data_IF_875351609689
#
_entry.id   IF_875351609689
#
_cell.length_a   1.000
_cell.length_b   1.000
_cell.length_c   1.000
_cell.angle_alpha   90.00
_cell.angle_beta   90.00
_cell.angle_gamma   90.00
#
_symmetry.space_group_name_H-M   'P 1'
#
loop_
_entity.id
_entity.type
_entity.pdbx_description
1 polymer ?
#
# COMPACT_ATOMS: atom_id res chain seq x y z
N UNK A 1 8.20 17.92 0.50
CA UNK A 1 7.22 16.72 1.26
C UNK A 1 7.19 15.96 1.93
N UNK A 2 5.64 15.98 2.75
CA UNK A 2 5.30 14.62 3.73
C UNK A 2 4.78 13.23 2.98
N UNK A 3 5.75 12.75 3.48
CA UNK A 3 6.02 10.82 2.79
C UNK A 3 5.68 9.74 4.53
N UNK A 4 5.10 9.24 4.08
CA UNK A 4 5.14 7.82 4.73
C UNK A 4 6.17 7.20 5.18
N UNK A 5 6.44 6.75 6.40
CA UNK A 5 7.75 5.84 6.98
C UNK A 5 7.68 4.68 6.28
N UNK A 6 7.04 3.87 5.83
CA UNK A 6 6.96 3.00 5.27
C UNK A 6 7.44 2.92 3.85
N UNK A 7 7.58 3.45 2.95
CA UNK A 7 7.93 3.46 1.63
C UNK A 7 9.17 4.48 1.82
N UNK A 8 9.34 5.28 2.74
CA UNK A 8 10.42 5.89 2.73
C UNK A 8 12.25 5.20 2.34
N UNK A 9 12.11 4.05 2.74
CA UNK A 9 13.18 3.11 2.60
C UNK A 9 13.83 2.85 1.32
N UNK A 10 12.82 2.94 0.09
CA UNK A 10 13.32 2.65 -1.64
C UNK A 10 12.69 3.32 -2.17
N UNK A 11 11.92 3.67 -1.90
CA UNK A 11 10.87 4.87 -2.64
C UNK A 11 10.43 6.12 -1.93
N UNK A 12 9.78 7.19 -2.87
CA UNK A 12 8.99 8.43 -1.90
C UNK A 12 10.01 9.12 -0.70
N UNK A 13 10.81 9.60 -1.10
CA UNK A 13 11.64 10.33 -0.38
C UNK A 13 12.78 9.59 0.14
N UNK A 14 13.48 8.33 0.04
CA UNK A 14 14.18 8.00 -0.03
C UNK A 14 15.90 8.51 -0.46
N UNK A 15 16.40 8.44 0.42
CA UNK A 15 17.99 9.11 -0.21
C UNK A 15 18.30 8.21 -1.52
N UNK A 16 18.00 7.20 -1.86
CA UNK A 16 18.38 6.16 -2.88
C UNK A 16 17.63 6.45 -4.14
N UNK A 17 16.35 7.25 -3.80
CA UNK A 17 15.31 7.65 -5.12
C UNK A 17 15.29 9.07 -5.32
N UNK A 18 15.28 9.19 -6.66
CA UNK A 18 15.71 10.89 -6.99
C UNK A 18 14.44 11.74 -6.50
N UNK A 19 13.27 11.47 -5.95
CA UNK A 19 12.22 12.31 -5.29
C UNK A 19 12.78 12.42 -3.74
N UNK A 20 13.70 11.83 -2.86
CA UNK A 20 14.87 12.43 -1.84
C UNK A 20 16.09 13.01 -2.30
N UNK A 21 16.49 12.87 -3.55
CA UNK A 21 17.77 13.74 -4.29
C UNK A 21 17.14 14.98 -4.38
N UNK A 22 15.61 15.58 -4.98
CA UNK A 22 15.48 16.60 -5.43
C UNK A 22 14.61 17.53 -4.05
N UNK A 23 14.18 17.06 -3.35
CA UNK A 23 13.10 17.64 -2.59
C UNK A 23 13.53 17.06 -0.83
N UNK A 24 13.56 17.93 -0.38
CA UNK A 24 13.01 18.33 1.22
C UNK A 24 12.00 17.34 1.64
N UNK A 25 12.32 16.37 2.31
CA UNK A 25 11.24 15.59 2.71
C UNK A 25 11.15 15.55 4.13
N UNK A 26 10.13 15.84 4.96
CA UNK A 26 9.88 15.55 6.57
C UNK A 26 8.74 14.44 6.35
N UNK A 27 9.30 12.94 6.90
CA UNK A 27 8.75 12.33 7.40
C UNK A 27 7.17 12.49 8.66
N UNK A 28 6.20 11.48 8.08
CA UNK A 28 5.52 11.00 9.29
C UNK A 28 5.26 10.00 9.46
N UNK A 29 5.09 9.26 10.84
CA UNK A 29 4.78 7.74 11.10
C UNK A 29 3.68 7.52 11.47
N UNK A 30 3.94 6.52 12.98
CA UNK A 30 2.78 6.07 12.78
C UNK A 30 2.86 5.79 14.49
N UNK A 31 1.65 5.41 15.06
CA UNK A 31 1.86 5.46 16.78
C UNK A 31 2.11 3.93 17.02
N UNK A 32 2.73 3.70 18.20
CA UNK A 32 2.95 2.28 18.83
C UNK A 32 1.97 0.92 17.99
N UNK A 33 0.83 1.22 18.03
CA UNK A 33 0.10 0.35 17.61
C UNK A 33 0.29 -0.05 16.01
N UNK A 34 1.11 0.79 15.27
CA UNK A 34 1.29 1.14 14.22
C UNK A 34 0.21 1.82 13.09
N UNK A 35 -0.39 2.60 13.73
CA UNK A 35 -1.97 3.29 13.52
C UNK A 35 -1.56 4.84 12.48
N UNK A 36 -1.91 4.89 11.70
CA UNK A 36 -1.34 6.78 11.31
C UNK A 36 -1.98 7.34 12.58
N UNK A 37 -1.45 8.10 13.12
CA UNK A 37 -2.01 9.39 13.89
C UNK A 37 -1.92 10.41 13.24
N UNK A 38 -3.40 10.92 12.88
CA UNK A 38 -3.73 12.23 12.07
C UNK A 38 -2.89 13.78 13.02
N UNK A 39 -3.06 13.29 13.89
CA UNK A 39 -2.85 14.89 14.84
C UNK A 39 -1.54 14.93 14.83
N UNK A 40 -0.61 13.68 14.53
CA UNK A 40 0.79 14.31 14.51
C UNK A 40 1.07 14.30 13.26
N UNK A 41 0.75 13.92 12.33
CA UNK A 41 0.64 14.29 10.86
C UNK A 41 -0.01 15.56 11.09
N UNK A 42 -0.54 16.19 11.49
CA UNK A 42 -1.39 18.09 11.37
C UNK A 42 -0.04 19.00 12.38
N UNK A 43 0.42 18.55 13.33
CA UNK A 43 1.47 18.94 13.81
C UNK A 43 2.62 18.94 12.99
N UNK A 44 3.28 18.03 12.83
CA UNK A 44 4.49 18.18 11.56
C UNK A 44 4.02 18.98 10.23
N UNK A 45 2.86 18.57 9.68
CA UNK A 45 2.45 19.35 8.69
C UNK A 45 2.46 21.34 8.85
N UNK A 46 1.84 21.35 10.19
CA UNK A 46 2.26 23.16 10.56
C UNK A 46 3.30 23.40 10.80
N UNK A 47 4.52 22.83 11.11
CA UNK A 47 6.00 23.11 10.90
C UNK A 47 6.56 22.93 10.51
N UNK A 48 6.53 22.05 9.76
CA UNK A 48 7.49 22.10 8.15
C UNK A 48 6.67 23.00 6.96
N UNK A 49 5.51 23.23 7.17
CA UNK A 49 4.65 24.06 6.03
C UNK A 49 5.26 23.58 4.79
N UNK A 50 4.48 21.91 3.72
CA UNK A 50 5.38 21.84 3.43
C UNK A 50 3.86 21.90 1.70
N UNK A 51 4.81 22.49 1.05
CA UNK A 51 3.64 22.44 -0.46
C UNK A 51 3.04 21.43 -1.12
N UNK A 52 3.51 20.25 -0.69
CA UNK A 52 2.74 18.95 -0.68
C UNK A 52 2.81 17.77 0.15
N UNK A 53 1.80 17.09 0.47
CA UNK A 53 1.52 16.36 1.14
C UNK A 53 1.09 14.86 0.42
N UNK A 54 2.30 13.72 0.93
CA UNK A 54 1.69 12.56 0.16
C UNK A 54 1.45 11.53 1.14
N UNK A 55 0.23 11.00 0.89
CA UNK A 55 -0.85 9.86 1.61
C UNK A 55 -0.28 8.80 0.64
N UNK A 56 -0.98 7.63 1.44
CA UNK A 56 -0.69 5.77 0.77
C UNK A 56 0.21 5.67 1.36
N UNK A 57 0.42 4.25 1.59
CA UNK A 57 0.75 3.30 2.19
C UNK A 57 1.15 1.20 1.38
N UNK A 58 2.40 1.32 1.35
CA UNK A 58 2.41 -0.59 0.55
C UNK A 58 2.46 -1.53 1.58
N UNK A 59 2.37 -1.27 2.75
CA UNK A 59 2.73 -2.23 3.74
C UNK A 59 1.17 -1.76 5.19
N UNK A 60 0.46 -0.72 5.16
CA UNK A 60 -0.14 -0.33 5.72
C UNK A 60 -1.50 -1.44 5.94
N UNK A 61 -2.14 -1.65 7.43
CA UNK A 61 -3.40 -2.88 7.27
C UNK A 61 -4.13 -2.01 7.03
N UNK A 62 -4.40 -0.85 7.68
CA UNK A 62 -5.69 -0.15 8.38
C UNK A 62 -6.48 0.62 7.28
N UNK A 63 -7.52 0.84 7.29
CA UNK A 63 -8.35 2.18 6.54
C UNK A 63 -7.41 3.44 6.75
N UNK A 64 -7.04 3.98 5.68
CA UNK A 64 -6.47 5.29 5.77
C UNK A 64 -7.45 6.24 4.82
N UNK A 65 -8.19 7.45 6.38
CA UNK A 65 -8.46 8.68 6.04
C UNK A 65 -8.43 9.85 5.22
N UNK A 66 -8.63 9.71 3.78
CA UNK A 66 -8.14 10.71 2.74
C UNK A 66 -8.76 12.04 3.14
N UNK A 67 -9.85 11.91 3.82
CA UNK A 67 -10.70 13.46 4.14
C UNK A 67 -9.61 13.88 5.24
N UNK A 68 -9.23 13.48 6.27
CA UNK A 68 -8.67 14.09 7.72
C UNK A 68 -7.06 14.53 6.55
N UNK A 69 -6.51 13.55 5.40
CA UNK A 69 -5.58 14.58 5.16
C UNK A 69 -5.94 15.61 4.48
N UNK A 70 -6.72 15.70 3.59
CA UNK A 70 -7.08 16.84 2.56
C UNK A 70 -7.60 17.88 3.82
N UNK A 71 -8.32 17.73 5.22
CA UNK A 71 -8.25 18.77 5.58
C UNK A 71 -7.36 19.41 6.75
N UNK A 72 -5.59 18.52 6.98
CA UNK A 72 -4.82 18.92 6.82
C UNK A 72 -3.87 19.71 5.88
N UNK A 73 -3.85 18.99 4.62
CA UNK A 73 -3.56 19.63 3.33
C UNK A 73 -4.28 21.65 3.44
N UNK A 74 -5.28 21.60 3.55
CA UNK A 74 -6.13 23.25 3.44
C UNK A 74 -5.83 23.54 4.39
N UNK A 75 -5.40 23.64 5.87
CA UNK A 75 -4.94 24.33 7.40
C UNK A 75 -3.74 24.69 6.86
N UNK A 76 -2.84 23.97 5.95
CA UNK A 76 -1.06 24.12 5.45
C UNK A 76 -1.30 25.23 3.98
N UNK A 77 -2.25 25.19 3.36
CA UNK A 77 -2.11 25.43 1.97
C UNK A 77 -1.35 24.41 1.09
N UNK A 78 -1.81 23.46 1.48
CA UNK A 78 -0.47 22.23 0.50
C UNK A 78 -1.61 21.45 -0.69
N UNK A 79 -0.87 20.82 -1.23
CA UNK A 79 -1.45 19.99 -2.31
C UNK A 79 -1.67 18.77 -1.85
N UNK A 80 -2.55 17.64 -2.16
CA UNK A 80 -2.20 16.49 -1.44
C UNK A 80 -2.50 15.65 -2.55
N UNK A 81 -1.24 14.70 -2.97
CA UNK A 81 -0.88 13.81 -3.65
C UNK A 81 -1.72 12.12 -2.65
N UNK A 82 -2.29 11.56 -3.37
CA UNK A 82 -2.61 10.05 -2.84
C UNK A 82 -2.20 9.04 -3.90
N UNK A 83 -1.03 8.12 -3.00
CA UNK A 83 -0.56 7.01 -4.10
C UNK A 83 -1.16 6.03 -3.56
N UNK A 84 -2.77 5.36 -3.94
CA UNK A 84 -3.28 4.09 -3.72
C UNK A 84 -3.32 2.62 -4.31
N UNK A 85 -2.16 3.02 -5.01
CA UNK A 85 -1.34 1.62 -6.08
C UNK A 85 -1.83 0.55 -5.15
N UNK A 86 -1.81 -0.07 -3.69
CA UNK A 86 -1.79 -0.63 -2.91
C UNK A 86 -3.13 -1.61 -2.78
N UNK A 87 -4.22 -0.23 -2.83
CA UNK A 87 -5.66 -0.35 -2.35
C UNK A 87 -6.31 -0.29 -3.34
N UNK A 88 -6.15 0.42 -4.57
CA UNK A 88 -6.77 0.36 -6.07
C UNK A 88 -7.64 -0.52 -6.12
N UNK A 89 -7.43 -1.88 -6.13
CA UNK A 89 -8.66 -2.60 -6.70
C UNK A 89 -9.82 -2.61 -5.24
N UNK A 90 -9.16 -2.05 -4.35
CA UNK A 90 -10.39 -2.17 -3.25
C UNK A 90 -11.18 -0.74 -3.13
N UNK A 91 -10.69 0.23 -3.69
CA UNK A 91 -11.01 1.84 -4.09
C UNK A 91 -12.20 1.52 -5.17
N UNK A 92 -11.45 0.64 -6.14
CA UNK A 92 -12.63 0.46 -7.49
C UNK A 92 -13.78 -0.38 -7.03
N UNK A 93 -14.15 -1.01 -6.14
CA UNK A 93 -14.95 -1.86 -5.60
C UNK A 93 -15.83 -1.39 -4.53
N UNK A 94 -15.22 -0.03 -4.44
CA UNK A 94 -15.68 0.42 -3.18
C UNK A 94 -15.76 -0.12 -1.68
N UNK A 95 -15.22 -0.70 -1.60
CA UNK A 95 -14.51 -1.38 -0.58
C UNK A 95 -13.45 -0.74 0.60
N UNK A 96 -13.02 0.28 0.07
CA UNK A 96 -12.06 1.15 0.99
C UNK A 96 -12.40 2.88 0.47
N UNK A 97 -12.55 3.44 1.41
CA UNK A 97 -12.33 4.81 1.16
C UNK A 97 -11.52 5.52 -0.56
N UNK A 98 -12.08 6.25 -1.14
CA UNK A 98 -11.80 7.11 -2.65
C UNK A 98 -11.59 8.43 -2.23
N UNK A 99 -9.84 8.04 -2.48
CA UNK A 99 -9.13 9.08 -2.82
C UNK A 99 -9.66 10.72 -3.62
N UNK A 100 -10.08 9.97 -4.59
CA UNK A 100 -10.85 10.97 -5.64
C UNK A 100 -10.93 11.97 -4.98
N UNK A 101 -12.29 12.27 -4.35
CA UNK A 101 -12.94 13.36 -3.70
C UNK A 101 -12.06 14.72 -3.15
N UNK A 102 -10.85 13.94 -2.31
CA UNK A 102 -10.15 14.65 -1.79
C UNK A 102 -8.74 15.25 -2.02
N UNK A 103 -8.24 14.25 -3.07
CA UNK A 103 -6.62 14.69 -3.73
C UNK A 103 -6.73 15.41 -4.90
N UNK A 104 -5.77 16.27 -4.90
CA UNK A 104 -5.56 16.89 -6.21
C UNK A 104 -5.40 16.06 -7.15
N UNK A 105 -4.04 15.38 -6.84
CA UNK A 105 -3.55 14.15 -7.63
C UNK A 105 -3.27 12.74 -7.11
N UNK A 106 -3.68 11.44 -8.19
CA UNK A 106 -4.14 10.46 -7.19
C UNK A 106 -3.00 10.04 -8.38
N UNK A 107 -1.56 8.71 -7.84
CA UNK A 107 -1.78 7.73 -9.08
C UNK A 107 -1.64 6.46 -8.23
N UNK A 108 -1.22 5.37 -9.12
CA UNK A 108 -1.83 3.87 -8.82
C UNK A 108 -1.29 3.47 -9.45
N UNK A 109 -0.64 2.01 -9.67
CA UNK A 109 -0.44 1.16 -10.77
C UNK A 109 -1.78 -0.04 -10.81
N UNK A 110 -1.96 -0.42 -11.86
CA UNK A 110 -2.44 -1.06 -12.18
C UNK A 110 -2.24 -2.46 -12.05
N UNK A 111 -1.21 -3.42 -11.79
CA UNK A 111 -1.01 -4.08 -11.61
C UNK A 111 -0.73 -5.01 -9.95
N UNK A 112 -1.53 -4.17 -8.94
CA UNK A 112 -1.71 -5.07 -7.83
C UNK A 112 -3.35 -5.26 -7.77
N UNK A 113 -3.71 -4.66 -6.71
CA UNK A 113 -5.26 -5.31 -6.18
C UNK A 113 -5.91 -4.83 -7.35
N UNK A 114 -5.93 -4.21 -8.42
CA UNK A 114 -6.86 -3.76 -9.97
C UNK A 114 -6.60 -5.25 -11.07
N UNK A 115 -5.53 -6.26 -10.55
CA UNK A 115 -4.94 -7.07 -11.37
C UNK A 115 -4.84 -6.92 -12.61
N UNK A 116 -4.46 -5.83 -13.04
CA UNK A 116 -3.99 -5.38 -14.52
C UNK A 116 -3.14 -5.68 -15.29
N UNK A 117 -2.18 -4.76 -16.34
CA UNK A 117 -1.05 -4.77 -16.66
C UNK A 117 0.28 -4.75 -15.97
N UNK A 118 1.36 -4.46 -15.84
CA UNK A 118 2.20 -4.09 -15.13
C UNK A 118 2.05 -2.23 -15.52
N UNK A 119 2.12 -1.31 -15.30
CA UNK A 119 1.81 -0.08 -15.62
C UNK A 119 1.03 0.94 -14.44
N UNK A 120 1.11 2.01 -14.63
CA UNK A 120 0.35 3.26 -13.91
C UNK A 120 -0.51 4.15 -14.20
N UNK A 121 -1.14 4.46 -13.77
CA UNK A 121 -2.11 5.60 -13.91
C UNK A 121 -1.86 6.78 -13.09
N UNK A 122 -2.34 8.30 -13.84
CA UNK A 122 -2.48 9.39 -12.48
C UNK A 122 -3.83 9.94 -13.03
N UNK A 123 -4.65 10.15 -12.05
CA UNK A 123 -5.78 10.72 -12.04
C UNK A 123 -5.37 12.23 -11.29
N UNK A 124 -6.62 13.09 -11.89
CA UNK A 124 -6.16 14.18 -11.02
C UNK A 124 -7.42 15.49 -11.16
N UNK A 125 -7.95 16.02 -10.07
CA UNK A 125 -9.32 16.22 -10.03
C UNK A 125 -8.71 17.88 -11.43
N UNK A 126 -9.91 18.79 -11.88
CA UNK A 126 -9.92 19.71 -12.92
C UNK A 126 -9.11 20.39 -12.99
N UNK A 127 -8.86 21.42 -11.53
CA UNK A 127 -8.29 22.28 -11.16
C UNK A 127 -6.89 21.92 -11.15
N UNK A 128 -6.28 20.82 -10.81
CA UNK A 128 -5.05 20.31 -10.90
C UNK A 128 -4.49 20.38 -12.15
N UNK A 129 -5.15 19.56 -12.98
CA UNK A 129 -5.25 18.69 -14.21
C UNK A 129 -4.65 20.45 -15.49
N UNK A 130 -5.48 21.29 -15.40
CA UNK A 130 -5.41 22.39 -15.63
C UNK A 130 -3.82 23.18 -15.30
N UNK A 131 -3.61 23.27 -14.03
CA UNK A 131 -2.18 23.97 -13.39
C UNK A 131 -1.13 23.12 -14.26
N UNK A 132 -1.40 22.05 -13.73
CA UNK A 132 -0.20 21.00 -13.85
C UNK A 132 0.43 20.69 -15.05
N UNK A 133 -0.74 20.65 -16.06
CA UNK A 133 -0.26 20.32 -17.71
C UNK A 133 0.66 18.58 -17.61
N UNK A 134 -0.31 17.68 -16.50
CA UNK A 134 0.61 16.02 -16.47
C UNK A 134 1.01 15.49 -18.13
N UNK A 135 -0.06 15.79 -19.10
CA UNK A 135 0.63 14.99 -20.20
C UNK A 135 1.95 15.64 -20.76
N UNK A 136 2.35 16.86 -20.36
CA UNK A 136 3.88 17.56 -21.09
C UNK A 136 4.79 17.34 -19.85
N UNK A 137 4.36 16.88 -18.80
CA UNK A 137 5.24 16.15 -17.86
C UNK A 137 5.36 15.04 -17.74
N UNK A 138 4.53 14.03 -17.90
CA UNK A 138 5.33 12.71 -18.70
C UNK A 138 5.45 12.70 -20.19
N UNK A 139 5.15 13.61 -21.39
CA UNK A 139 6.12 13.30 -22.66
C UNK A 139 5.94 14.50 -23.24
N UNK A 140 7.09 15.21 -23.29
CA UNK A 140 8.19 14.43 -23.20
C UNK A 140 8.97 14.83 -22.14
N UNK A 141 8.15 14.99 -21.44
CA UNK A 141 8.88 15.49 -19.90
C UNK A 141 9.95 14.57 -19.11
N UNK A 142 9.34 13.08 -18.96
CA UNK A 142 9.75 12.28 -18.39
C UNK A 142 9.79 10.44 -18.72
N UNK A 143 8.69 10.69 -20.09
CA UNK A 143 8.72 9.53 -20.98
C UNK A 143 8.90 9.65 -22.23
N UNK A 144 9.00 8.44 -23.07
CA UNK A 144 8.81 8.43 -24.84
C UNK A 144 7.97 8.30 -24.81
N UNK A 145 7.58 7.26 -26.18
CA UNK A 145 6.26 6.44 -26.70
C UNK A 145 5.58 5.74 -26.01
N UNK A 146 4.74 5.21 -25.67
CA UNK A 146 3.76 4.59 -25.00
C UNK A 146 3.82 3.04 -25.52
N UNK A 147 3.43 2.16 -24.93
CA UNK A 147 3.47 0.92 -24.80
C UNK A 147 1.68 0.56 -24.51
N UNK A 148 1.69 0.85 -26.11
CA UNK A 148 0.30 0.52 -27.06
C UNK A 148 -0.72 -0.98 -26.09
N UNK A 149 0.34 -2.28 -26.22
CA UNK A 149 -0.22 -3.73 -25.74
C UNK A 149 -0.22 -3.45 -24.02
N UNK A 150 0.16 -2.84 -23.44
CA UNK A 150 -0.34 -2.28 -21.76
C UNK A 150 -1.76 -1.09 -22.07
N UNK A 151 -1.49 -0.58 -23.15
CA UNK A 151 -2.69 0.53 -22.62
C UNK A 151 -4.16 -0.34 -22.84
N UNK A 152 -4.28 -1.11 -23.84
CA UNK A 152 -5.04 -1.82 -24.60
C UNK A 152 -5.08 -3.18 -23.53
N UNK A 153 -4.07 -3.89 -22.42
CA UNK A 153 -4.90 -4.50 -21.36
C UNK A 153 -5.22 -3.83 -20.28
N UNK A 154 -5.12 -1.99 -20.18
CA UNK A 154 -5.72 -1.51 -19.22
C UNK A 154 -7.00 -1.63 -19.62
N UNK A 155 -7.30 -1.21 -20.71
CA UNK A 155 -8.59 -0.95 -21.11
C UNK A 155 -9.24 -2.41 -20.55
N UNK A 156 -8.72 -3.49 -20.78
CA UNK A 156 -10.27 -4.67 -20.11
C UNK A 156 -9.81 -4.67 -18.91
N UNK A 157 -8.79 -4.56 -18.00
CA UNK A 157 -8.84 -4.60 -16.87
C UNK A 157 -9.64 -3.70 -16.08
N UNK A 158 -9.76 -2.33 -16.71
CA UNK A 158 -11.05 -1.32 -15.99
C UNK A 158 -12.62 -1.80 -16.80
N UNK A 159 -12.40 -2.59 -17.85
CA UNK A 159 -13.58 -3.29 -18.40
C UNK A 159 -13.86 -4.55 -17.28
N UNK A 160 -13.39 -5.24 -16.65
CA UNK A 160 -13.65 -6.37 -15.84
C UNK A 160 -13.69 -5.76 -14.34
N UNK A 161 -12.92 -4.57 -13.58
CA UNK A 161 -12.87 -4.09 -12.66
C UNK A 161 -14.67 -2.97 -12.72
N UNK A 162 -15.45 -3.12 -13.71
CA UNK A 162 -16.46 -2.70 -13.97
C UNK A 162 -17.73 -3.59 -13.45
N UNK A 163 -17.58 -5.01 -13.45
CA UNK A 163 -18.25 -5.80 -13.53
C UNK A 163 -17.99 -5.97 -11.16
N UNK A 164 -19.83 -6.63 -11.51
CA UNK A 164 -20.02 -7.11 -10.19
C UNK A 164 -18.98 -8.41 -9.53
N UNK A 165 -18.85 -9.28 -10.08
CA UNK A 165 -18.02 -10.88 -9.51
C UNK A 165 -16.07 -9.85 -9.61
N UNK A 166 -15.83 -8.04 -10.20
CA UNK A 166 -14.55 -8.04 -9.01
C UNK A 166 -15.06 -7.10 -8.00
N UNK A 167 -16.29 -7.00 -7.45
CA UNK A 167 -16.65 -6.70 -6.29
C UNK A 167 -16.48 -7.54 -5.60
N UNK A 168 -16.94 -9.23 -5.62
CA UNK A 168 -16.86 -10.33 -4.75
C UNK A 168 -16.03 -10.53 -4.74
N UNK A 169 -14.83 -11.03 -5.54
CA UNK A 169 -13.80 -11.06 -5.76
C UNK A 169 -12.83 -10.33 -4.46
N UNK A 170 -12.39 -8.65 -4.52
CA UNK A 170 -12.46 -7.96 -3.56
C UNK A 170 -12.61 -8.48 -2.52
N UNK A 171 -14.25 -8.36 -2.15
CA UNK A 171 -14.54 -8.72 -0.80
C UNK A 171 -14.42 -10.17 -0.24
N UNK A 172 -13.82 -11.11 -0.96
CA UNK A 172 -12.98 -12.56 -0.60
C UNK A 172 -11.69 -12.63 -0.35
N UNK A 173 -11.09 -11.27 -1.12
CA UNK A 173 -9.85 -10.58 -0.70
C UNK A 173 -9.19 -10.82 0.83
N UNK A 174 -10.52 -9.27 1.30
CA UNK A 174 -10.69 -8.66 2.46
C UNK A 174 -11.14 -10.36 3.53
N UNK A 175 -12.19 -10.78 3.27
CA UNK A 175 -12.35 -11.58 4.23
C UNK A 175 -11.15 -12.86 4.20
N UNK A 176 -10.44 -13.88 3.45
CA UNK A 176 -9.06 -13.88 3.62
C UNK A 176 -8.28 -13.45 4.17
N UNK A 177 -7.68 -12.05 4.53
CA UNK A 177 -6.73 -11.70 4.95
C UNK A 177 -7.02 -11.57 6.59
N UNK A 178 -8.36 -10.98 6.43
CA UNK A 178 -8.87 -11.39 8.19
C UNK A 178 -8.48 -12.56 9.14
N UNK A 179 -9.08 -13.23 8.24
CA UNK A 179 -9.16 -14.88 8.52
C UNK A 179 -7.44 -15.16 8.33
N UNK A 180 -6.77 -14.87 7.90
CA UNK A 180 -4.98 -15.27 7.93
C UNK A 180 -4.77 -14.67 9.28
N UNK A 181 -4.90 -13.14 9.37
CA UNK A 181 -4.31 -12.54 10.40
C UNK A 181 -5.16 -13.10 11.72
N UNK A 182 -6.31 -13.21 11.51
CA UNK A 182 -7.04 -13.97 12.69
C UNK A 182 -6.09 -15.62 12.99
N UNK A 183 -5.92 -15.76 12.45
CA UNK A 183 -5.02 -17.74 12.31
C UNK A 183 -3.58 -17.65 12.85
N UNK A 184 -3.36 -16.23 12.17
CA UNK A 184 -1.49 -16.25 12.58
C UNK A 184 -1.59 -15.41 14.22
N UNK A 185 -2.29 -14.67 14.82
CA UNK A 185 -2.58 -14.42 15.96
C UNK A 185 -2.52 -15.63 16.56
N UNK A 186 -3.79 -16.58 16.58
CA UNK A 186 -4.03 -17.36 17.09
C UNK A 186 -3.17 -18.12 17.61
N UNK A 187 -1.61 -18.40 16.22
CA UNK A 187 -0.35 -19.48 16.55
C UNK A 187 0.31 -18.25 17.52
N UNK A 188 0.06 -17.00 17.94
CA UNK A 188 1.13 -16.17 18.62
C UNK A 188 1.89 -15.23 17.88
N UNK A 189 1.48 -15.66 16.32
CA UNK A 189 2.29 -14.16 15.53
C UNK A 189 1.47 -12.78 16.27
N UNK A 190 2.82 -11.84 16.22
CA UNK A 190 2.30 -10.02 16.57
C UNK A 190 1.98 -9.96 15.02
N UNK A 191 0.14 -9.55 14.82
CA UNK A 191 0.23 -8.65 13.92
C UNK A 191 0.15 -7.15 14.19
N UNK A 192 1.18 -6.32 13.36
CA UNK A 192 1.33 -5.21 14.06
C UNK A 192 -0.09 -4.09 14.17
N UNK A 193 -0.88 -3.96 13.52
CA UNK A 193 -2.17 -3.32 13.87
C UNK A 193 -3.34 -4.00 14.37
N UNK A 194 -2.59 -5.34 14.73
CA UNK A 194 -3.96 -6.02 15.86
C UNK A 194 -5.02 -6.40 14.65
N UNK A 195 -4.62 -6.65 13.46
CA UNK A 195 -5.54 -7.21 12.37
C UNK A 195 -4.96 -6.31 11.33
N UNK A 196 -6.51 -6.60 9.81
CA UNK A 196 -6.25 -6.00 9.11
C UNK A 196 -7.88 -5.36 8.32
N UNK A 197 -8.03 -4.64 7.83
CA UNK A 197 -9.23 -3.62 7.06
C UNK A 197 -9.06 -3.79 5.61
N UNK A 198 -8.28 -4.56 4.60
CA UNK A 198 -7.16 -4.76 3.52
C UNK A 198 -7.36 -6.03 2.75
N UNK A 199 -6.84 -6.22 2.20
CA UNK A 199 -5.48 -7.23 1.22
C UNK A 199 -4.59 -7.67 2.15
N UNK A 200 -3.85 -6.91 2.92
CA UNK A 200 -2.65 -7.37 3.29
C UNK A 200 -2.16 -7.60 5.24
N UNK A 201 -1.33 -8.17 5.63
CA UNK A 201 -1.06 -7.52 7.08
C UNK A 201 0.28 -7.41 7.21
N UNK A 202 0.76 -6.76 8.58
CA UNK A 202 2.26 -6.53 8.50
C UNK A 202 2.06 -7.94 10.23
N UNK A 203 3.19 -8.90 10.01
CA UNK A 203 3.78 -9.72 10.73
C UNK A 203 4.88 -9.07 11.61
N UNK A 204 4.50 -9.17 12.92
CA UNK A 204 5.78 -8.62 13.47
C UNK A 204 7.07 -9.35 14.10
N UNK A 205 7.93 -9.78 14.11
CA UNK A 205 8.77 -10.56 14.60
C UNK A 205 10.30 -10.45 15.35
N UNK A 206 9.82 -9.01 16.11
CA UNK A 206 10.63 -9.09 17.05
C UNK A 206 10.78 -9.50 18.33
N UNK A 207 9.96 -10.15 18.68
CA UNK A 207 9.63 -10.79 19.81
C UNK A 207 9.91 -13.10 19.34
N UNK A 208 10.43 -13.04 18.28
CA UNK A 208 11.02 -14.33 17.65
C UNK A 208 12.49 -14.04 16.94
N UNK A 209 12.69 -15.59 17.37
CA UNK A 209 14.59 -15.56 16.94
C UNK A 209 14.77 -16.12 15.68
N UNK A 210 13.63 -15.10 14.56
CA UNK A 210 14.06 -15.09 13.00
C UNK A 210 13.82 -13.76 12.54
N UNK A 211 14.55 -13.65 10.99
CA UNK A 211 14.34 -11.82 10.76
C UNK A 211 13.30 -12.45 9.91
N UNK A 212 13.37 -11.47 8.94
CA UNK A 212 12.39 -11.18 7.83
C UNK A 212 12.79 -11.88 6.76
N UNK A 213 13.85 -11.82 6.46
CA UNK A 213 14.91 -12.28 5.56
C UNK A 213 14.70 -13.28 5.65
N UNK A 214 14.71 -14.31 6.93
CA UNK A 214 15.24 -15.69 6.85
C UNK A 214 13.53 -16.37 6.67
N UNK A 215 12.56 -15.66 7.44
CA UNK A 215 11.35 -16.24 7.45
C UNK A 215 10.75 -16.51 5.64
N UNK A 216 10.86 -14.96 5.18
CA UNK A 216 11.14 -15.25 4.03
C UNK A 216 11.79 -16.11 2.79
N UNK A 217 12.73 -16.74 3.16
CA UNK A 217 13.91 -17.78 2.18
C UNK A 217 13.34 -18.88 2.61
N UNK A 218 12.91 -19.31 3.91
CA UNK A 218 12.43 -20.19 4.29
C UNK A 218 11.09 -20.49 3.48
N UNK A 219 10.40 -19.76 3.80
CA UNK A 219 8.82 -20.09 2.88
C UNK A 219 8.63 -20.41 1.25
N UNK A 220 9.78 -19.25 0.84
CA UNK A 220 10.02 -19.65 -0.86
C UNK A 220 10.56 -20.79 -1.11
N UNK A 221 10.96 -21.37 0.41
CA UNK A 221 11.55 -23.22 -0.23
C UNK A 221 10.51 -24.03 -0.57
N UNK A 222 9.45 -23.46 0.32
CA UNK A 222 8.07 -24.67 0.52
C UNK A 222 6.42 -23.68 -0.48
N UNK A 223 7.12 -22.72 -1.66
CA UNK A 223 6.38 -22.16 -2.98
C UNK A 223 5.62 -21.05 -1.81
N UNK A 224 5.99 -20.66 -0.78
CA UNK A 224 5.14 -19.67 -0.32
C UNK A 224 6.01 -18.26 -0.46
N UNK A 225 5.41 -17.51 -1.37
CA UNK A 225 5.99 -15.97 -1.63
C UNK A 225 5.27 -14.81 -0.77
N UNK A 226 6.53 -14.26 0.46
CA UNK A 226 6.58 -13.41 1.46
C UNK A 226 7.22 -12.44 0.56
N UNK A 227 6.75 -11.23 1.33
CA UNK A 227 8.00 -9.76 1.63
C UNK A 227 8.49 -9.72 3.12
N UNK A 228 10.19 -9.63 2.90
CA UNK A 228 10.73 -9.04 3.87
C UNK A 228 10.34 -7.86 4.29
N UNK A 229 9.57 -7.47 5.59
CA UNK A 229 9.51 -5.81 5.87
C UNK A 229 9.68 -5.18 7.11
N UNK A 230 10.17 -4.11 6.69
CA UNK A 230 10.50 -3.34 8.23
C UNK A 230 9.36 -3.03 8.62
N UNK A 231 9.41 -3.00 10.41
CA UNK A 231 8.15 -2.78 11.07
C UNK A 231 8.44 -1.25 11.48
N UNK A 232 7.69 -0.44 11.90
CA UNK A 232 8.51 1.16 12.56
C UNK A 232 9.20 0.98 13.88
N UNK A 233 10.21 1.44 13.71
CA UNK A 233 11.49 1.51 14.41
C UNK A 233 11.78 0.65 14.54
N UNK A 234 12.45 -0.31 13.91
CA UNK A 234 13.03 -1.66 13.54
C UNK A 234 14.37 -1.54 13.49
N UNK A 235 14.92 -2.21 14.77
CA UNK A 235 16.05 -2.72 15.13
C UNK A 235 17.39 -3.25 14.23
N UNK A 236 16.69 -3.81 12.98
CA UNK A 236 17.36 -4.25 11.72
C UNK A 236 17.51 -3.34 10.35
N UNK A 237 18.78 -3.53 9.81
CA UNK A 237 18.49 -3.06 8.33
C UNK A 237 17.71 -3.03 7.24
N UNK A 238 17.38 -2.37 6.82
CA UNK A 238 16.27 -2.53 5.60
C UNK A 238 16.91 -3.79 4.65
N UNK A 239 17.55 -4.47 4.96
CA UNK A 239 18.01 -5.74 4.38
C UNK A 239 17.70 -7.08 4.89
N UNK A 240 17.17 -6.95 5.86
CA UNK A 240 17.57 -8.02 6.86
C UNK A 240 15.87 -7.91 7.07
N UNK A 241 15.22 -6.97 7.89
CA UNK A 241 13.68 -6.89 8.33
C UNK A 241 13.93 -7.39 9.73
N UNK A 242 12.74 -6.90 10.92
CA UNK A 242 11.73 -7.64 11.59
C UNK A 242 10.66 -7.81 11.58
N UNK A 243 10.15 -7.76 10.14
CA UNK A 243 8.94 -8.00 10.02
C UNK A 243 8.43 -8.83 8.41
N UNK A 244 7.55 -9.40 7.86
CA UNK A 244 7.47 -9.94 6.69
C UNK A 244 5.96 -8.94 6.46
N UNK A 245 5.63 -8.95 5.18
CA UNK A 245 4.25 -8.46 4.64
C UNK A 245 3.27 -9.58 3.94
N UNK A 246 2.31 -9.79 4.34
CA UNK A 246 1.30 -11.10 3.53
C UNK A 246 0.13 -10.32 3.02
N UNK A 247 -0.25 -10.75 1.88
CA UNK A 247 -0.94 -10.25 1.04
C UNK A 247 -2.49 -11.83 0.54
N UNK A 248 -3.21 -10.99 0.32
CA UNK A 248 -4.21 -12.16 -0.30
C UNK A 248 -4.92 -12.27 -1.54
N UNK A 249 -4.45 -11.30 -2.35
CA UNK A 249 -5.07 -10.97 -3.43
C UNK A 249 -4.51 -12.45 -4.45
N UNK A 250 -3.44 -12.93 -4.97
CA UNK A 250 -2.69 -14.00 -5.46
C UNK A 250 -3.47 -15.38 -4.81
N UNK A 251 -3.49 -15.92 -4.07
CA UNK A 251 -4.15 -16.43 -3.46
C UNK A 251 -5.65 -16.93 -3.48
N UNK A 252 -6.18 -15.53 -3.43
CA UNK A 252 -7.75 -15.47 -3.76
C UNK A 252 -8.40 -15.93 -5.25
N UNK A 253 -7.49 -15.13 -5.79
CA UNK A 253 -7.57 -15.02 -7.76
C UNK A 253 -7.13 -16.65 -7.56
N UNK A 254 -6.45 -17.82 -7.14
CA UNK A 254 -6.03 -19.12 -7.06
C UNK A 254 -7.41 -20.01 -6.56
N UNK A 255 -8.73 -19.64 -6.04
CA UNK A 255 -10.10 -19.64 -5.95
C UNK A 255 -9.91 -20.27 -4.46
N UNK A 256 -8.66 -19.99 -3.51
CA UNK A 256 -8.92 -20.63 -1.80
C UNK A 256 -9.98 -19.37 -0.87
N UNK A 257 -10.86 -20.16 -0.18
CA UNK A 257 -11.73 -19.23 0.19
C UNK A 257 -11.28 -19.52 1.83
N UNK A 258 -11.46 -18.48 2.79
CA UNK A 258 -11.57 -18.39 4.08
C UNK A 258 -11.58 -19.65 4.77
N UNK A 259 -12.03 -20.80 4.85
CA UNK A 259 -12.18 -21.80 5.65
C UNK A 259 -12.01 -23.02 5.20
N UNK A 260 -11.39 -22.81 3.59
CA UNK A 260 -10.60 -24.17 2.90
C UNK A 260 -8.97 -25.01 3.19
N UNK A 261 -8.24 -23.26 2.83
CA UNK A 261 -7.33 -23.48 2.62
C UNK A 261 -6.11 -23.01 3.98
N UNK A 262 -7.01 -22.26 5.03
CA UNK A 262 -6.26 -21.87 6.07
C UNK A 262 -6.30 -22.96 6.90
N UNK A 263 -6.49 -23.78 6.72
CA UNK A 263 -6.69 -25.60 8.00
C UNK A 263 -5.47 -26.27 7.12
N UNK A 264 -4.78 -25.68 6.37
CA UNK A 264 -3.86 -26.64 6.09
C UNK A 264 -2.41 -26.27 7.17
N UNK A 265 -2.60 -25.00 8.00
CA UNK A 265 -1.75 -24.94 9.31
C UNK A 265 -1.89 -26.18 10.45
N UNK A 266 -3.16 -26.66 10.25
CA UNK A 266 -3.50 -27.49 11.32
C UNK A 266 -2.47 -29.02 11.48
N UNK A 267 -2.27 -29.32 10.07
CA UNK A 267 -1.18 -30.48 9.92
C UNK A 267 0.19 -30.40 9.98
N UNK A 268 0.83 -29.49 11.29
CA UNK A 268 1.87 -29.54 12.28
C UNK A 268 3.34 -29.49 11.56
N UNK A 269 3.60 -29.44 10.54
CA UNK A 269 4.38 -30.20 9.54
C UNK A 269 5.25 -28.65 8.67
N UNK A 270 4.99 -27.78 8.69
CA UNK A 270 5.87 -26.47 7.93
C UNK A 270 5.46 -25.19 8.50
N UNK A 271 6.06 -25.05 9.87
CA UNK A 271 6.87 -23.87 10.43
C UNK A 271 8.15 -24.07 11.25
#
# INVERSE_FOLDING_TARGET
GLGDVYKRQLTHGSPVNFSGLYFNIVPYGVDDNGVIDYEEVERIALEAKPKLIIAGASAYAREIDFKRFREIADKVGAYLMVDMAHIAGLVAAGLHQSPIPYADVVTTTTHKTLRGPRGGLILANKEAAEKFNFNKAIFPGTQGGPLEHIIAGKAVCFGEALKPEFKEYQLQVKKNAAALAAALQKQGFKILTGGTDNHLMLVDLRGMDISGKELQNRCDEVYITLNKNTVPNDPRSPFVTSGVRIGTPAVTTRGPVSYTHLRAHETGAYL
#
